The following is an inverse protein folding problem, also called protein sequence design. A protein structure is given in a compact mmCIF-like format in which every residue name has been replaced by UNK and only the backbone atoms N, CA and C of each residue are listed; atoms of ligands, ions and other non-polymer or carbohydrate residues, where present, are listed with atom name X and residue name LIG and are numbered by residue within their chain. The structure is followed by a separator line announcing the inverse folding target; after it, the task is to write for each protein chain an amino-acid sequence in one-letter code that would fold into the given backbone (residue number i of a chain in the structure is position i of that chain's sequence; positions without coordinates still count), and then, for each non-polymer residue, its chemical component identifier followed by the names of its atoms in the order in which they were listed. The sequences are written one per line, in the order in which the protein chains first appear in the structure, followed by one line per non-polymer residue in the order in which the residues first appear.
data_IF_822990082334
#
_entry.id   IF_822990082334
#
_cell.length_a   1.000
_cell.length_b   1.000
_cell.length_c   1.000
_cell.angle_alpha   90.00
_cell.angle_beta   90.00
_cell.angle_gamma   90.00
#
_symmetry.space_group_name_H-M   'P 1'
#
loop_
_entity.id
_entity.type
_entity.pdbx_description
1 polymer ?
#
# COMPACT_ATOMS: atom_id res chain seq x y z
N UNK A 1 -3.40 -5.35 6.12
CA UNK A 1 -2.75 -5.15 7.59
C UNK A 1 -2.72 -3.87 8.14
N UNK A 2 -3.37 -3.40 9.03
CA UNK A 2 -3.65 -1.95 9.55
C UNK A 2 -2.24 -1.92 10.41
N UNK A 3 -1.86 -0.67 10.44
CA UNK A 3 -0.41 -0.11 11.34
C UNK A 3 -0.65 1.46 11.34
N UNK A 4 -1.69 1.82 12.04
CA UNK A 4 -1.48 3.01 12.83
C UNK A 4 -0.49 3.57 13.50
N UNK A 5 -0.17 4.56 13.38
CA UNK A 5 1.27 5.31 14.18
C UNK A 5 0.72 6.54 15.55
N UNK A 6 1.62 7.06 16.31
CA UNK A 6 1.30 7.57 17.36
C UNK A 6 1.02 8.74 16.96
N UNK A 7 1.04 9.65 15.80
CA UNK A 7 0.81 10.61 15.04
C UNK A 7 -0.91 10.72 14.91
N UNK A 8 -1.69 9.33 14.90
CA UNK A 8 -2.95 8.59 13.91
C UNK A 8 -2.22 8.97 12.61
N UNK A 9 -1.70 8.43 11.56
CA UNK A 9 -1.27 8.34 10.54
C UNK A 9 -1.12 6.79 10.12
N UNK A 10 -1.88 6.28 9.44
CA UNK A 10 -1.97 4.97 9.03
C UNK A 10 -0.94 4.20 7.70
N UNK A 11 -0.59 3.43 7.72
CA UNK A 11 -0.23 2.07 6.65
C UNK A 11 -0.87 1.22 6.74
N UNK A 12 -1.62 0.83 5.58
CA UNK A 12 -1.99 -0.29 5.27
C UNK A 12 -1.73 -1.01 4.08
N UNK A 13 -1.23 -2.65 4.46
CA UNK A 13 -0.30 -3.47 3.74
C UNK A 13 -1.75 -4.62 3.36
N UNK A 14 -1.49 -4.59 1.87
CA UNK A 14 -1.94 -5.97 1.11
C UNK A 14 -1.14 -7.05 0.93
N UNK A 15 -1.28 -8.08 0.74
CA UNK A 15 -0.36 -9.56 0.27
C UNK A 15 -1.57 -10.33 -0.59
N UNK A 16 -0.66 -11.30 -1.32
CA UNK A 16 -1.34 -12.37 -1.86
C UNK A 16 -1.80 -13.24 -1.42
N UNK A 17 -2.01 -14.37 -2.10
CA UNK A 17 -2.31 -15.39 -1.02
C UNK A 17 -1.09 -16.07 -0.51
N UNK A 18 0.01 -15.94 -1.21
CA UNK A 18 1.66 -16.60 -0.77
C UNK A 18 2.22 -15.50 0.02
N UNK A 19 1.25 -14.85 -0.13
CA UNK A 19 1.71 -13.67 1.25
C UNK A 19 2.87 -12.60 1.08
N UNK A 20 3.49 -12.49 -0.62
CA UNK A 20 3.94 -11.45 -1.15
C UNK A 20 2.94 -10.13 -1.38
N UNK A 21 3.47 -8.95 -0.85
CA UNK A 21 3.25 -7.67 -0.69
C UNK A 21 2.72 -7.07 -2.19
N UNK A 22 1.79 -7.41 -1.98
CA UNK A 22 0.89 -6.48 -3.52
C UNK A 22 0.56 -4.85 -3.56
N UNK A 23 0.68 -4.17 -1.96
CA UNK A 23 -0.16 -2.80 -1.92
C UNK A 23 0.76 -2.10 -0.58
N UNK A 24 0.62 -0.73 -0.74
CA UNK A 24 0.76 -0.23 0.58
C UNK A 24 0.06 1.12 0.20
N UNK A 25 -0.94 1.48 1.04
CA UNK A 25 -1.52 2.52 1.26
C UNK A 25 -1.71 3.46 2.49
N UNK A 26 -0.89 4.58 2.30
CA UNK A 26 -0.57 5.75 3.13
C UNK A 26 -2.12 6.22 3.86
N UNK A 27 -2.62 6.73 4.91
CA UNK A 27 -3.21 7.86 5.20
C UNK A 27 -2.34 8.82 5.88
N UNK A 28 -3.33 10.17 6.11
CA UNK A 28 -2.86 11.08 6.70
C UNK A 28 -3.59 10.84 8.33
N UNK A 29 -3.15 11.81 9.39
CA UNK A 29 -3.85 11.78 10.15
C UNK A 29 -5.69 12.06 10.76
N UNK A 30 -5.74 12.30 9.35
CA UNK A 30 -7.17 12.75 9.70
C UNK A 30 -8.15 11.71 8.59
N UNK A 31 -7.12 10.26 8.24
CA UNK A 31 -7.47 9.56 7.22
C UNK A 31 -7.44 9.54 5.90
N UNK A 32 -7.26 11.36 5.54
CA UNK A 32 -7.02 11.38 4.17
C UNK A 32 -6.08 10.23 3.50
N UNK A 33 -6.24 10.23 2.06
CA UNK A 33 -4.88 9.27 1.69
C UNK A 33 -3.84 10.18 1.18
N UNK A 34 -2.58 9.62 1.40
CA UNK A 34 -1.73 10.67 0.74
C UNK A 34 -1.15 10.22 0.22
N UNK A 35 -0.58 8.53 0.04
CA UNK A 35 0.16 7.87 -0.59
C UNK A 35 -0.19 6.15 -1.16
N UNK A 36 -0.38 6.05 -2.59
CA UNK A 36 -0.22 4.46 -2.93
C UNK A 36 0.71 4.13 -3.41
N UNK A 37 0.74 2.60 -2.97
CA UNK A 37 1.93 1.89 -4.00
C UNK A 37 1.36 0.56 -4.71
N UNK A 38 1.14 0.07 -5.31
CA UNK A 38 1.09 -1.26 -6.30
C UNK A 38 2.28 -1.71 -6.74
N UNK A 39 2.18 -3.85 -6.57
CA UNK A 39 3.51 -4.20 -6.78
C UNK A 39 2.83 -5.51 -7.52
N UNK A 40 3.48 -5.63 -9.02
CA UNK A 40 3.67 -7.32 -9.26
C UNK A 40 4.21 -7.66 -9.52
N UNK A 41 4.37 -9.30 -9.66
CA UNK A 41 5.27 -10.08 -9.77
C UNK A 41 5.35 -10.98 -10.48
N UNK A 42 6.54 -11.61 -11.18
CA UNK A 42 6.60 -13.03 -11.83
C UNK A 42 6.02 -14.28 -10.92
N UNK A 43 5.67 -15.43 -11.97
CA UNK A 43 5.46 -16.81 -10.75
C UNK A 43 6.90 -16.95 -10.40
N UNK A 44 7.80 -16.61 -10.20
CA UNK A 44 9.56 -16.68 -9.45
C UNK A 44 9.46 -15.77 -8.21
N UNK A 45 8.48 -14.68 -8.38
CA UNK A 45 8.64 -13.85 -7.01
C UNK A 45 9.30 -12.34 -6.95
N UNK A 46 9.84 -12.59 -8.50
CA UNK A 46 10.60 -11.01 -8.49
C UNK A 46 9.34 -9.85 -8.79
N UNK A 47 9.56 -8.66 -8.19
CA UNK A 47 8.61 -7.75 -8.46
C UNK A 47 9.23 -7.08 -10.00
N UNK A 48 8.50 -7.64 -11.00
CA UNK A 48 7.56 -6.67 -12.57
C UNK A 48 7.56 -5.03 -12.73
N UNK A 49 7.01 -4.92 -12.18
CA UNK A 49 6.23 -4.13 -11.94
C UNK A 49 5.95 -2.88 -10.64
N UNK A 50 6.20 -1.36 -10.67
CA UNK A 50 5.60 -0.52 -9.32
C UNK A 50 5.03 0.28 -10.07
N UNK A 51 3.52 0.64 -9.03
CA UNK A 51 2.32 1.49 -10.05
C UNK A 51 2.40 2.50 -8.45
N UNK A 52 2.90 3.53 -8.90
CA UNK A 52 2.21 4.93 -7.90
C UNK A 52 0.80 5.65 -8.23
N UNK A 53 0.17 5.14 -7.12
CA UNK A 53 -1.35 6.01 -7.78
C UNK A 53 -1.04 6.96 -6.61
N UNK A 54 -2.09 8.16 -7.11
CA UNK A 54 -2.85 9.55 -6.58
C UNK A 54 -3.92 9.02 -6.50
N UNK A 55 -4.21 9.05 -4.99
CA UNK A 55 -5.75 8.98 -4.46
C UNK A 55 -6.34 10.12 -4.61
N UNK A 56 -6.76 10.62 -5.91
CA UNK A 56 -7.90 11.83 -6.20
C UNK A 56 -8.54 11.85 -5.06
N UNK A 57 -9.15 12.78 -3.67
CA UNK A 57 -9.59 13.08 -2.84
C UNK A 57 -10.65 13.39 -3.81
N UNK A 58 -11.92 12.31 -3.99
CA UNK A 58 -13.25 12.66 -4.48
C UNK A 58 -14.09 13.18 -3.74
#
# INVERSE_FOLDING_TARGET
MNRILSNGAGTHYTCDYDGRLTGIRNTSVDGAPAHRMGFSHDPGGNITGIDFGSDVAT
#
